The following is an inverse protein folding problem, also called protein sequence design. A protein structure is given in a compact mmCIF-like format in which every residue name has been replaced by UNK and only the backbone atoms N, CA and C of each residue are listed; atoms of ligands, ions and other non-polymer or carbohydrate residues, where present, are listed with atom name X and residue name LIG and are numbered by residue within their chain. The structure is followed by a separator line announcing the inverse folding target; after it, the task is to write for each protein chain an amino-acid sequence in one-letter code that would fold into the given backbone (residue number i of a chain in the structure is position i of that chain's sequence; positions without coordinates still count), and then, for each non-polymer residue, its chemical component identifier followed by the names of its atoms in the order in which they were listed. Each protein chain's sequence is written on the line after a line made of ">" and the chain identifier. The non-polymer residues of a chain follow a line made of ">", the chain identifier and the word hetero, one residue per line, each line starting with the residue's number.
data_IF_770172070702
#
_entry.id   IF_770172070702
#
_cell.length_a   1.000
_cell.length_b   1.000
_cell.length_c   1.000
_cell.angle_alpha   90.00
_cell.angle_beta   90.00
_cell.angle_gamma   90.00
#
_symmetry.space_group_name_H-M   'P 1'
#
loop_
_entity.id
_entity.type
_entity.pdbx_description
1 polymer ?
#
# COMPACT_ATOMS: atom_id res chain seq x y z
N UNK A 1 -5.27 18.93 -36.36
CA UNK A 1 -5.82 19.18 -34.83
C UNK A 1 -7.18 18.71 -34.32
N UNK A 2 -6.89 18.03 -33.20
CA UNK A 2 -8.50 17.73 -32.46
C UNK A 2 -9.21 19.17 -31.95
N UNK A 3 -9.85 19.66 -31.92
CA UNK A 3 -10.94 20.99 -31.12
C UNK A 3 -10.43 20.51 -29.61
N UNK A 4 -9.95 21.31 -28.88
CA UNK A 4 -9.78 21.18 -27.35
C UNK A 4 -10.76 21.84 -27.12
N UNK A 5 -11.92 21.80 -27.00
CA UNK A 5 -12.48 22.60 -26.23
C UNK A 5 -13.14 22.08 -25.15
N UNK A 6 -12.55 22.85 -23.67
CA UNK A 6 -12.89 22.59 -22.20
C UNK A 6 -14.28 22.48 -22.19
N UNK A 7 -15.09 21.57 -21.96
CA UNK A 7 -16.59 21.99 -22.08
C UNK A 7 -16.99 22.51 -20.25
N UNK A 8 -17.66 23.79 -20.73
CA UNK A 8 -18.02 24.56 -19.59
C UNK A 8 -19.62 24.16 -19.65
N UNK A 9 -19.69 23.50 -18.42
CA UNK A 9 -21.34 23.03 -18.57
C UNK A 9 -21.04 21.69 -17.75
N UNK A 10 -21.11 21.25 -16.44
CA UNK A 10 -20.96 19.73 -16.12
C UNK A 10 -21.86 18.65 -16.35
N UNK A 11 -21.20 17.69 -17.34
CA UNK A 11 -22.31 16.57 -17.86
C UNK A 11 -22.51 15.65 -16.69
N UNK A 12 -21.40 15.81 -15.86
CA UNK A 12 -21.42 15.32 -14.29
C UNK A 12 -23.09 15.89 -13.45
N UNK A 13 -23.60 16.78 -13.71
CA UNK A 13 -24.68 17.13 -12.90
C UNK A 13 -26.34 16.67 -13.64
N UNK A 14 -26.11 17.12 -15.13
CA UNK A 14 -27.16 16.52 -15.74
C UNK A 14 -27.03 14.56 -15.24
N UNK A 15 -26.16 13.84 -15.70
CA UNK A 15 -26.00 12.86 -15.69
C UNK A 15 -26.57 12.49 -14.15
N UNK A 16 -26.21 13.06 -12.99
CA UNK A 16 -26.70 12.87 -11.92
C UNK A 16 -28.23 13.46 -11.87
N UNK A 17 -28.51 14.28 -12.29
CA UNK A 17 -29.76 14.57 -12.21
C UNK A 17 -31.11 13.52 -13.02
N UNK A 18 -30.22 13.15 -14.54
CA UNK A 18 -30.40 12.00 -15.38
C UNK A 18 -31.42 10.52 -14.38
N UNK A 19 -30.05 9.96 -13.39
CA UNK A 19 -29.95 8.97 -12.78
C UNK A 19 -30.96 9.31 -11.47
N UNK A 20 -30.73 10.91 -11.00
CA UNK A 20 -32.16 10.74 -10.10
C UNK A 20 -33.37 10.95 -10.21
N UNK A 21 -33.87 10.63 -11.57
CA UNK A 21 -35.44 10.46 -12.36
C UNK A 21 -35.11 9.41 -12.69
N UNK A 22 -34.37 8.61 -12.38
CA UNK A 22 -34.99 6.53 -12.87
C UNK A 22 -35.33 6.37 -11.39
N UNK A 23 -36.27 5.35 -11.70
CA UNK A 23 -37.04 4.65 -10.29
C UNK A 23 -36.01 3.79 -9.90
N UNK A 24 -36.31 3.45 -8.46
CA UNK A 24 -35.42 2.57 -7.85
C UNK A 24 -33.99 3.00 -7.42
N UNK A 25 -33.61 4.67 -7.55
CA UNK A 25 -32.60 5.04 -7.57
C UNK A 25 -32.58 5.73 -6.30
N UNK A 26 -32.21 5.52 -4.77
CA UNK A 26 -32.81 5.97 -3.71
C UNK A 26 -31.61 7.54 -3.46
N UNK A 27 -30.30 7.62 -4.07
CA UNK A 27 -29.29 8.41 -3.46
C UNK A 27 -28.65 8.79 -4.83
N UNK A 28 -27.72 10.23 -5.04
CA UNK A 28 -26.94 10.07 -6.44
C UNK A 28 -25.91 11.17 -5.96
N UNK A 29 -24.54 10.98 -5.84
CA UNK A 29 -23.38 11.61 -5.19
C UNK A 29 -22.79 11.80 -6.65
N UNK A 30 -22.03 13.49 -6.80
CA UNK A 30 -21.36 13.34 -7.63
C UNK A 30 -19.89 13.85 -7.38
N UNK A 31 -18.97 13.18 -7.39
CA UNK A 31 -17.33 13.40 -7.09
C UNK A 31 -16.72 14.05 -8.49
N UNK A 32 -16.88 15.63 -8.06
CA UNK A 32 -16.22 16.77 -9.16
C UNK A 32 -14.63 16.05 -9.15
N UNK A 33 -13.65 15.80 -8.51
CA UNK A 33 -12.47 15.30 -8.44
C UNK A 33 -11.97 14.15 -9.05
N UNK A 34 -12.57 13.36 -9.26
CA UNK A 34 -13.11 11.80 -9.94
C UNK A 34 -13.25 11.52 -11.42
N UNK A 35 -14.40 12.53 -11.65
CA UNK A 35 -15.32 12.44 -12.40
C UNK A 35 -16.34 11.53 -12.40
N UNK A 36 -16.64 11.14 -11.73
CA UNK A 36 -17.79 9.84 -11.21
C UNK A 36 -18.88 10.17 -10.61
N UNK A 37 -20.24 9.76 -10.81
CA UNK A 37 -21.34 9.88 -10.07
C UNK A 37 -21.68 8.46 -9.63
N UNK A 38 -21.85 7.83 -8.66
CA UNK A 38 -22.26 7.29 -7.65
C UNK A 38 -23.64 7.12 -7.45
N UNK A 39 -24.54 5.99 -7.90
CA UNK A 39 -26.28 6.13 -7.33
C UNK A 39 -26.11 5.13 -6.59
N UNK A 40 -27.26 5.42 -5.64
CA UNK A 40 -27.67 4.47 -4.39
C UNK A 40 -28.99 3.01 -5.26
N UNK A 41 -28.99 1.95 -5.34
CA UNK A 41 -29.83 1.56 -5.98
C UNK A 41 -30.37 0.55 -4.67
N UNK A 42 -32.20 0.50 -5.00
CA UNK A 42 -32.91 -0.03 -3.54
C UNK A 42 -33.37 -1.37 -3.89
N UNK A 43 -33.07 -1.85 -4.98
CA UNK A 43 -33.37 -3.24 -5.19
C UNK A 43 -31.79 -3.76 -6.26
N UNK A 44 -31.90 -5.28 -6.19
CA UNK A 44 -30.58 -5.88 -6.56
C UNK A 44 -31.22 -5.88 -8.65
N UNK A 45 -32.36 -5.97 -8.85
CA UNK A 45 -32.96 -5.58 -10.51
C UNK A 45 -32.63 -3.88 -10.74
N UNK A 46 -33.04 -3.17 -10.05
CA UNK A 46 -32.49 -1.71 -10.29
C UNK A 46 -30.91 -1.63 -10.23
N UNK A 47 -29.90 -2.45 -9.54
CA UNK A 47 -28.96 -2.50 -9.62
C UNK A 47 -27.97 -2.73 -11.21
N UNK A 48 -28.57 -4.50 -11.35
CA UNK A 48 -28.47 -4.86 -12.27
C UNK A 48 -28.94 -4.17 -13.79
N UNK A 49 -29.83 -3.42 -13.61
CA UNK A 49 -30.51 -2.22 -14.98
C UNK A 49 -29.30 -1.49 -15.28
N UNK A 50 -28.89 -0.48 -13.69
CA UNK A 50 -27.82 0.33 -13.62
C UNK A 50 -26.36 -0.01 -14.39
N UNK A 51 -25.88 -1.47 -13.78
CA UNK A 51 -24.54 -2.13 -14.45
C UNK A 51 -24.75 -1.98 -16.09
N UNK A 52 -26.11 -2.02 -16.30
CA UNK A 52 -26.34 -2.43 -18.19
C UNK A 52 -26.33 -0.90 -18.93
N UNK A 53 -26.55 0.38 -18.32
CA UNK A 53 -26.17 1.42 -19.05
C UNK A 53 -25.07 1.74 -19.98
N UNK A 54 -25.00 2.36 -20.72
CA UNK A 54 -23.53 2.22 -21.51
C UNK A 54 -23.78 4.02 -22.34
N UNK A 55 -24.60 4.15 -21.92
CA UNK A 55 -25.18 6.00 -22.33
C UNK A 55 -26.21 6.47 -21.77
N UNK A 56 -25.81 7.62 -21.26
CA UNK A 56 -26.88 8.69 -20.10
C UNK A 56 -27.49 9.81 -20.57
N UNK A 57 -28.24 9.91 -21.11
CA UNK A 57 -28.37 11.69 -21.80
C UNK A 57 -27.36 12.07 -22.59
N UNK A 58 -26.75 11.26 -24.20
CA UNK A 58 -26.60 11.42 -25.07
C UNK A 58 -24.85 11.17 -25.13
N UNK A 59 -24.96 10.81 -23.32
CA UNK A 59 -23.18 10.63 -23.03
C UNK A 59 -22.60 9.39 -22.75
N UNK A 60 -21.91 8.65 -23.59
CA UNK A 60 -21.32 7.33 -23.27
C UNK A 60 -20.77 7.36 -21.68
N UNK A 61 -21.40 6.31 -20.92
CA UNK A 61 -20.51 5.89 -19.61
C UNK A 61 -20.53 4.22 -19.17
N UNK A 62 -19.43 4.50 -18.43
CA UNK A 62 -19.21 3.19 -18.51
C UNK A 62 -19.44 3.21 -16.79
N UNK A 63 -20.67 2.19 -16.52
CA UNK A 63 -21.07 1.67 -15.08
C UNK A 63 -20.36 0.61 -14.59
N UNK A 64 -20.02 0.99 -12.96
CA UNK A 64 -19.14 -0.33 -12.63
C UNK A 64 -19.99 -0.41 -10.98
N UNK A 65 -19.80 -1.50 -10.23
CA UNK A 65 -19.78 -1.55 -8.51
C UNK A 65 -18.83 -0.73 -8.09
N UNK A 66 -18.82 -0.36 -7.13
CA UNK A 66 -17.28 0.34 -6.22
C UNK A 66 -16.73 -0.63 -5.95
N UNK A 67 -15.54 -0.85 -5.85
CA UNK A 67 -14.66 -1.76 -5.32
C UNK A 67 -15.05 -2.08 -4.17
N UNK A 68 -14.58 -3.48 -3.05
CA UNK A 68 -14.93 -3.42 -1.71
C UNK A 68 -14.03 -3.04 -1.42
N UNK A 69 -14.35 -2.21 -0.17
CA UNK A 69 -13.25 -1.41 0.60
C UNK A 69 -13.05 -2.44 1.67
N UNK A 70 -14.19 -3.81 2.15
CA UNK A 70 -13.35 -4.90 3.08
C UNK A 70 -12.56 -5.80 2.13
N UNK A 71 -11.95 -5.51 1.59
CA UNK A 71 -10.86 -6.69 0.18
C UNK A 71 -9.55 -5.82 0.56
N UNK A 72 -8.62 -6.59 0.13
CA UNK A 72 -7.65 -5.46 -0.09
C UNK A 72 -6.62 -6.80 -1.01
N UNK A 73 -5.99 -5.91 -1.78
CA UNK A 73 -4.83 -6.30 -2.68
C UNK A 73 -3.49 -6.19 -2.81
N UNK A 74 -2.62 -7.59 -2.46
CA UNK A 74 -1.26 -7.80 -2.63
C UNK A 74 -0.47 -8.24 -3.72
N UNK A 75 0.62 -8.17 -4.03
CA UNK A 75 1.42 -9.35 -5.21
C UNK A 75 2.71 -10.19 -4.21
N UNK A 76 2.45 -11.30 -5.04
CA UNK A 76 3.75 -12.18 -4.35
C UNK A 76 4.76 -12.14 -5.81
N UNK A 77 5.82 -12.52 -5.24
CA UNK A 77 6.86 -12.40 -6.72
C UNK A 77 7.83 -14.12 -5.92
N UNK A 78 8.18 -14.35 -7.32
CA UNK A 78 9.75 -15.94 -7.44
C UNK A 78 8.48 -16.67 -7.30
N UNK A 79 7.05 -17.03 -7.59
CA UNK A 79 6.36 -17.99 -7.54
C UNK A 79 6.54 -18.39 -9.14
N UNK A 80 6.52 -19.79 -9.30
CA UNK A 80 6.82 -20.73 -10.10
C UNK A 80 5.83 -20.35 -11.57
N UNK A 81 6.53 -20.14 -12.94
CA UNK A 81 5.86 -20.01 -13.81
C UNK A 81 4.70 -20.98 -14.29
N UNK A 82 4.95 -22.41 -13.88
CA UNK A 82 4.08 -23.35 -14.05
C UNK A 82 2.69 -23.52 -13.85
N UNK A 83 2.74 -23.20 -12.37
CA UNK A 83 1.51 -22.71 -11.60
C UNK A 83 0.21 -21.85 -12.48
N UNK A 84 -1.34 -22.46 -12.87
CA UNK A 84 -1.64 -21.88 -13.37
C UNK A 84 -2.83 -20.95 -12.15
N UNK A 85 -3.80 -20.27 -12.59
CA UNK A 85 -4.35 -19.53 -11.31
C UNK A 85 -5.20 -20.24 -10.46
N UNK A 86 -5.73 -21.36 -10.86
CA UNK A 86 -6.77 -22.26 -10.07
C UNK A 86 -5.73 -23.23 -9.09
N UNK A 87 -4.65 -23.66 -9.43
CA UNK A 87 -3.27 -24.22 -8.71
C UNK A 87 -2.91 -22.99 -7.57
N UNK A 88 -2.81 -22.00 -8.34
CA UNK A 88 -2.30 -20.98 -7.04
C UNK A 88 -3.32 -20.32 -6.24
N UNK A 89 -4.46 -20.27 -6.78
CA UNK A 89 -5.74 -20.17 -5.40
C UNK A 89 -5.96 -21.15 -4.60
N UNK A 90 -6.06 -22.80 -5.15
CA UNK A 90 -5.97 -23.61 -3.97
C UNK A 90 -4.93 -23.88 -3.48
N UNK A 91 -3.67 -23.37 -3.75
CA UNK A 91 -2.27 -23.94 -3.08
C UNK A 91 -1.77 -22.90 -2.20
N UNK A 92 -2.49 -21.93 -1.86
CA UNK A 92 -2.08 -20.70 -1.17
C UNK A 92 -2.81 -20.55 -0.19
N UNK A 93 -1.74 -21.24 1.05
CA UNK A 93 -2.50 -20.78 2.32
C UNK A 93 -2.28 -19.19 3.31
N UNK A 94 -2.98 -18.36 3.78
CA UNK A 94 -2.84 -17.64 4.44
C UNK A 94 -3.69 -17.33 5.34
N UNK A 95 -3.20 -16.20 6.49
CA UNK A 95 -3.75 -16.00 7.78
C UNK A 95 -5.37 -15.41 7.71
N UNK A 96 -5.65 -14.51 6.15
CA UNK A 96 -6.57 -14.10 5.41
C UNK A 96 -7.24 -15.06 4.81
N UNK A 97 -8.28 -15.17 4.00
CA UNK A 97 -9.07 -16.00 3.50
C UNK A 97 -8.60 -14.99 2.06
N UNK A 98 -7.96 -15.74 0.86
CA UNK A 98 -7.83 -15.54 -0.64
C UNK A 98 -9.38 -15.46 -1.20
N UNK A 99 -9.73 -14.38 -1.89
CA UNK A 99 -10.78 -14.19 -3.12
C UNK A 99 -10.47 -14.96 -4.67
N UNK A 100 -9.17 -14.45 -4.57
CA UNK A 100 -8.89 -14.47 -5.87
C UNK A 100 -6.92 -14.77 -6.12
N UNK A 101 -6.65 -15.28 -7.17
CA UNK A 101 -5.06 -15.36 -7.19
C UNK A 101 -5.05 -15.23 -8.46
N UNK A 102 -4.28 -14.47 -9.85
CA UNK A 102 -4.27 -14.17 -10.79
C UNK A 102 -2.87 -13.52 -11.19
N UNK A 103 -2.57 -14.53 -12.20
CA UNK A 103 -1.12 -14.12 -12.13
C UNK A 103 -1.13 -12.90 -13.44
N UNK A 104 0.14 -11.68 -13.06
CA UNK A 104 0.35 -10.62 -13.95
C UNK A 104 1.69 -10.33 -14.05
N UNK A 105 2.15 -10.89 -15.82
CA UNK A 105 3.45 -11.24 -15.67
C UNK A 105 4.31 -12.42 -14.90
N UNK A 106 5.54 -11.50 -14.08
CA UNK A 106 6.20 -12.31 -13.10
C UNK A 106 5.54 -12.34 -11.85
N UNK A 107 4.80 -12.14 -11.80
CA UNK A 107 3.88 -11.65 -10.80
C UNK A 107 2.67 -12.60 -9.96
N UNK A 108 2.27 -12.76 -9.01
CA UNK A 108 0.86 -12.80 -8.66
C UNK A 108 0.20 -12.32 -7.90
N UNK A 109 -0.62 -11.93 -8.17
CA UNK A 109 -2.44 -10.73 -7.65
C UNK A 109 -2.70 -11.24 -6.92
N UNK A 110 -3.17 -10.87 -5.56
CA UNK A 110 -4.18 -11.85 -4.54
C UNK A 110 -4.95 -10.77 -4.07
N UNK A 111 -6.15 -11.05 -3.84
CA UNK A 111 -7.37 -10.65 -3.54
C UNK A 111 -7.54 -11.35 -1.81
N UNK A 112 -7.55 -10.31 -0.79
CA UNK A 112 -7.71 -11.03 0.27
C UNK A 112 -9.07 -10.62 1.04
N UNK A 113 -9.87 -10.70 1.75
CA UNK A 113 -11.28 -10.63 2.39
C UNK A 113 -11.05 -9.81 3.42
N UNK A 114 -9.73 -9.50 3.52
CA UNK A 114 -9.63 -8.24 5.02
C UNK A 114 -8.94 -7.03 4.38
N UNK A 115 -9.22 -6.19 4.74
CA UNK A 115 -9.06 -4.73 4.59
C UNK A 115 -7.75 -4.10 4.27
N UNK A 116 -6.57 -4.94 4.98
CA UNK A 116 -5.39 -5.39 4.87
C UNK A 116 -4.57 -6.34 4.48
N UNK A 117 -4.26 -6.62 3.73
CA UNK A 117 -3.45 -7.57 3.58
C UNK A 117 -2.44 -8.59 4.47
N UNK A 118 -2.52 -9.85 4.45
CA UNK A 118 -1.05 -10.26 5.74
C UNK A 118 -0.24 -9.89 5.26
N UNK A 119 1.16 -10.42 5.79
CA UNK A 119 2.58 -9.27 5.38
C UNK A 119 3.05 -11.10 4.76
N UNK A 120 2.62 -12.29 4.76
CA UNK A 120 3.18 -13.34 4.10
C UNK A 120 2.16 -14.03 3.93
N UNK A 121 2.40 -15.07 2.97
CA UNK A 121 1.23 -16.19 2.47
C UNK A 121 2.47 -17.44 2.31
N UNK A 122 1.39 -18.61 2.04
CA UNK A 122 2.64 -19.98 2.36
C UNK A 122 2.21 -20.96 0.89
N UNK A 123 2.88 -20.93 0.16
CA UNK A 123 2.40 -21.50 -1.01
C UNK A 123 3.31 -22.92 -1.89
N UNK A 124 2.97 -23.88 -1.53
CA UNK A 124 3.99 -24.87 -1.84
C UNK A 124 5.17 -25.39 -0.14
N UNK A 125 4.53 -24.50 0.29
CA UNK A 125 5.62 -24.91 1.81
C UNK A 125 6.49 -23.91 1.59
N UNK A 126 6.86 -23.00 0.69
CA UNK A 126 7.52 -21.53 0.49
C UNK A 126 6.93 -20.48 1.56
N UNK A 127 7.30 -19.83 2.10
CA UNK A 127 6.86 -18.42 3.02
C UNK A 127 6.94 -17.23 2.07
N UNK A 128 6.00 -16.72 0.98
CA UNK A 128 6.22 -16.09 -0.01
C UNK A 128 5.92 -14.03 0.55
N UNK A 129 6.66 -13.40 1.05
CA UNK A 129 6.02 -11.82 1.34
C UNK A 129 5.45 -11.37 0.47
N UNK A 130 3.90 -10.83 0.92
CA UNK A 130 3.12 -9.83 0.15
C UNK A 130 3.14 -8.84 0.18
N UNK A 131 3.28 -8.37 -1.19
CA UNK A 131 3.32 -6.53 -1.42
C UNK A 131 2.43 -5.81 -1.56
N UNK A 132 1.74 -5.28 -0.38
CA UNK A 132 0.75 -4.54 -0.76
C UNK A 132 0.74 -3.31 -1.76
N UNK A 133 -0.73 -3.48 -2.53
CA UNK A 133 -0.82 -1.99 -3.62
C UNK A 133 -0.59 -0.90 -3.27
N UNK A 134 0.47 -0.62 -3.71
CA UNK A 134 0.90 0.76 -3.28
C UNK A 134 0.29 2.08 -4.29
N UNK A 135 -0.64 2.47 -3.79
CA UNK A 135 -1.55 3.54 -4.56
C UNK A 135 -0.55 4.59 -4.82
N UNK A 136 -1.04 5.06 -5.83
CA UNK A 136 -0.12 6.17 -6.61
C UNK A 136 -1.25 7.59 -6.27
N UNK A 137 -0.05 8.66 -5.43
CA UNK A 137 -1.32 10.21 -6.10
C UNK A 137 -1.98 10.16 -7.10
N UNK A 138 -3.17 10.56 -7.17
CA UNK A 138 -4.14 11.15 -8.39
C UNK A 138 -3.65 12.83 -8.46
N UNK A 139 -2.64 12.49 -9.80
CA UNK A 139 -2.05 13.62 -10.53
C UNK A 139 -2.89 14.19 -11.59
N UNK A 140 -2.93 15.46 -11.50
CA UNK A 140 -3.99 16.13 -13.06
C UNK A 140 -2.89 15.39 -14.31
N UNK A 141 -3.34 14.66 -15.24
CA UNK A 141 -2.09 15.00 -16.20
C UNK A 141 -2.02 16.11 -17.37
N UNK A 142 -3.22 17.02 -16.92
CA UNK A 142 -2.89 18.17 -17.97
C UNK A 142 -2.24 19.74 -17.01
N UNK A 143 -2.98 19.09 -15.59
CA UNK A 143 -2.08 20.92 -15.20
C UNK A 143 -1.20 20.65 -13.81
N UNK A 144 -0.86 18.44 -13.81
CA UNK A 144 -0.24 18.48 -13.15
C UNK A 144 0.41 18.54 -11.52
N UNK A 145 -0.84 19.10 -10.89
CA UNK A 145 -1.41 18.84 -9.41
C UNK A 145 -2.13 17.84 -9.21
N UNK A 146 -2.02 17.95 -7.70
CA UNK A 146 -2.60 16.82 -7.16
C UNK A 146 -4.16 16.27 -6.75
N UNK A 147 -5.03 15.68 -6.72
CA UNK A 147 -6.32 15.39 -6.19
C UNK A 147 -7.47 16.07 -7.03
N UNK A 148 -7.46 15.43 -8.39
CA UNK A 148 -8.37 15.63 -9.50
C UNK A 148 -7.89 14.89 -10.75
N UNK A 149 -8.39 14.22 -11.46
CA UNK A 149 -8.46 13.63 -12.98
C UNK A 149 -8.48 15.11 -14.12
N UNK A 150 -7.86 15.11 -15.29
CA UNK A 150 -7.70 15.52 -16.05
C UNK A 150 -8.91 15.83 -16.74
N UNK A 151 -9.84 15.40 -16.72
CA UNK A 151 -11.23 15.58 -17.13
C UNK A 151 -11.80 16.91 -16.32
N UNK A 152 -11.75 16.64 -14.84
CA UNK A 152 -12.43 17.06 -13.93
C UNK A 152 -11.45 18.70 -13.77
N UNK A 153 -10.62 18.83 -14.93
CA UNK A 153 -9.50 19.93 -14.59
C UNK A 153 -9.90 20.91 -15.28
N UNK A 154 -10.22 22.43 -14.13
CA UNK A 154 -10.66 23.58 -15.22
C UNK A 154 -9.45 24.65 -15.49
N UNK A 155 -7.94 24.00 -15.57
CA UNK A 155 -7.21 25.05 -15.37
C UNK A 155 -6.51 24.55 -16.94
N UNK A 156 -6.01 25.29 -17.39
CA UNK A 156 -4.74 25.48 -18.61
C UNK A 156 -4.26 24.19 -18.63
N UNK A 157 -3.39 23.75 -19.97
CA UNK A 157 -2.34 23.03 -19.29
C UNK A 157 -1.10 23.08 -18.80
N UNK A 158 -0.11 22.34 -18.34
CA UNK A 158 1.11 23.02 -17.53
C UNK A 158 2.35 21.92 -17.84
N UNK A 159 3.10 22.02 -18.60
CA UNK A 159 4.69 21.03 -18.35
C UNK A 159 4.57 20.41 -17.09
N UNK A 160 4.58 19.11 -17.27
CA UNK A 160 5.06 18.77 -15.77
C UNK A 160 6.33 18.66 -15.13
N UNK A 161 7.52 19.10 -16.00
CA UNK A 161 8.52 19.71 -15.70
C UNK A 161 8.81 20.49 -15.29
N UNK A 162 8.14 21.77 -15.58
CA UNK A 162 8.50 23.40 -15.03
C UNK A 162 7.27 23.67 -14.76
N UNK A 163 6.04 23.65 -14.68
CA UNK A 163 4.48 24.15 -14.49
C UNK A 163 4.25 25.26 -15.57
N UNK A 164 4.99 25.13 -16.01
CA UNK A 164 4.75 26.40 -17.91
C UNK A 164 4.02 25.65 -18.53
N UNK A 165 3.20 26.69 -19.15
CA UNK A 165 2.47 26.47 -20.55
C UNK A 165 3.46 26.57 -21.38
N UNK A 166 3.42 25.41 -22.73
CA UNK A 166 4.39 25.14 -23.69
C UNK A 166 4.09 24.54 -24.79
N UNK A 167 4.14 24.19 -25.79
CA UNK A 167 4.29 23.07 -26.70
C UNK A 167 4.98 22.12 -26.69
N UNK A 168 6.34 22.75 -26.69
CA UNK A 168 7.54 21.31 -26.00
C UNK A 168 8.16 21.65 -24.68
N UNK A 169 8.17 20.21 -24.32
CA UNK A 169 8.55 20.03 -23.20
C UNK A 169 10.18 19.91 -22.93
N UNK A 170 10.87 19.83 -24.21
CA UNK A 170 12.44 19.23 -24.65
C UNK A 170 13.48 20.24 -24.00
N UNK A 171 13.04 21.57 -23.62
CA UNK A 171 14.41 22.52 -23.35
C UNK A 171 14.08 23.45 -21.79
N UNK A 172 12.98 22.81 -20.97
CA UNK A 172 12.80 23.31 -19.40
C UNK A 172 13.32 22.90 -18.33
N UNK A 173 14.13 23.90 -17.97
CA UNK A 173 14.32 24.10 -16.51
C UNK A 173 13.60 23.10 -15.33
N UNK A 174 14.03 22.33 -14.86
CA UNK A 174 12.85 21.39 -13.73
C UNK A 174 12.47 22.65 -12.60
N UNK A 175 10.91 23.09 -12.40
CA UNK A 175 10.42 23.33 -11.50
C UNK A 175 9.10 22.89 -11.18
N UNK A 176 9.29 22.20 -10.04
CA UNK A 176 8.00 21.36 -9.40
C UNK A 176 6.48 22.22 -9.06
N UNK A 177 5.21 22.30 -10.20
CA UNK A 177 4.02 23.49 -9.68
C UNK A 177 3.98 22.98 -8.30
N UNK A 178 4.05 21.68 -7.83
CA UNK A 178 3.04 21.49 -6.38
C UNK A 178 4.08 21.94 -4.93
N UNK A 179 5.37 22.08 -5.20
CA UNK A 179 6.50 22.43 -4.38
C UNK A 179 7.71 23.49 -4.43
N UNK A 180 7.87 23.94 -5.93
CA UNK A 180 8.58 24.90 -6.63
C UNK A 180 10.11 24.24 -6.42
N UNK A 181 10.33 22.75 -6.15
CA UNK A 181 12.05 22.69 -5.84
C UNK A 181 12.08 22.16 -7.38
N UNK A 182 13.73 21.65 -7.87
CA UNK A 182 13.93 21.55 -8.80
C UNK A 182 13.91 20.42 -9.53
N UNK A 183 12.66 19.77 -9.54
CA UNK A 183 12.78 18.29 -10.04
C UNK A 183 11.27 18.28 -10.89
N UNK A 184 10.96 17.56 -11.76
CA UNK A 184 9.05 17.66 -12.38
C UNK A 184 8.28 17.48 -11.19
N UNK A 185 7.20 17.49 -11.34
CA UNK A 185 5.79 17.33 -10.57
C UNK A 185 5.87 16.39 -10.56
N UNK A 186 6.21 15.41 -11.03
CA UNK A 186 5.79 13.45 -10.73
C UNK A 186 6.82 12.95 -10.05
N UNK A 187 7.79 13.62 -9.43
CA UNK A 187 8.87 13.04 -8.79
C UNK A 187 9.27 12.65 -7.81
N UNK A 188 9.28 11.11 -7.45
CA UNK A 188 8.86 10.36 -6.14
C UNK A 188 9.40 10.91 -4.46
N UNK A 189 10.23 11.42 -4.99
CA UNK A 189 11.49 12.24 -4.18
C UNK A 189 10.38 14.10 -3.30
N UNK A 190 9.72 14.20 -4.79
CA UNK A 190 9.08 15.74 -4.19
C UNK A 190 8.02 15.51 -2.73
N UNK A 191 8.37 16.90 -1.61
CA UNK A 191 7.40 16.03 -0.85
C UNK A 191 6.28 16.23 -0.60
N UNK A 192 5.54 17.17 -1.37
CA UNK A 192 4.37 17.04 -1.68
C UNK A 192 3.63 15.52 -2.34
N UNK A 193 4.79 15.10 -3.16
CA UNK A 193 3.96 14.01 -3.67
C UNK A 193 3.89 12.36 -2.85
N UNK A 194 5.14 12.80 -1.79
CA UNK A 194 5.31 11.98 -0.69
C UNK A 194 3.86 12.11 0.09
N UNK A 195 3.50 13.29 0.62
CA UNK A 195 2.75 13.56 1.34
C UNK A 195 0.94 12.87 0.83
N UNK A 196 0.99 13.42 -0.58
CA UNK A 196 -0.12 12.50 -1.19
C UNK A 196 -0.36 11.18 -1.44
N UNK A 197 0.97 10.55 -1.09
CA UNK A 197 0.84 9.30 -1.37
C UNK A 197 0.40 8.91 -0.36
N UNK A 198 0.64 9.01 1.25
CA UNK A 198 0.69 8.46 2.55
C UNK A 198 -1.06 9.25 2.39
N UNK A 199 -1.39 10.32 1.91
CA UNK A 199 -3.08 10.23 1.61
C UNK A 199 -3.51 9.38 0.99
N UNK A 200 -3.41 8.87 -0.17
CA UNK A 200 -3.59 7.83 -1.04
C UNK A 200 -3.72 6.46 -0.45
N UNK A 201 -2.38 5.97 0.59
CA UNK A 201 -2.43 4.69 1.10
C UNK A 201 -3.50 4.95 2.08
N UNK A 202 -3.85 5.83 2.63
CA UNK A 202 -4.58 6.18 4.19
C UNK A 202 -6.23 5.57 3.65
N UNK A 203 -6.60 6.75 2.66
CA UNK A 203 -7.79 6.08 1.88
C UNK A 203 -8.34 4.71 1.03
N UNK A 204 -6.82 3.97 0.52
CA UNK A 204 -6.92 2.78 0.13
C UNK A 204 -7.13 1.55 1.30
N UNK A 205 -6.32 1.52 2.52
CA UNK A 205 -6.83 0.91 3.52
C UNK A 205 -7.86 1.59 4.62
N UNK A 206 -8.24 2.02 4.61
CA UNK A 206 -9.33 2.83 5.51
C UNK A 206 -10.47 2.06 4.91
N UNK A 207 -11.21 1.46 6.42
CA UNK A 207 -12.17 0.20 6.13
C UNK A 207 -13.52 1.06 5.97
N UNK A 208 -13.53 2.26 6.42
CA UNK A 208 -14.54 3.25 6.48
C UNK A 208 -14.71 4.31 5.42
N UNK A 209 -15.40 4.94 5.06
CA UNK A 209 -15.77 6.10 4.00
C UNK A 209 -15.35 7.37 4.86
N UNK A 210 -14.02 7.36 4.05
CA UNK A 210 -13.36 9.15 5.14
C UNK A 210 -12.95 10.31 4.38
N UNK A 211 -13.18 11.47 4.60
CA UNK A 211 -13.02 12.85 3.41
C UNK A 211 -11.56 12.96 3.26
N UNK A 212 -11.01 12.73 1.92
CA UNK A 212 -9.68 13.27 2.08
C UNK A 212 -9.33 14.62 2.72
N UNK A 213 -9.86 15.45 2.86
CA UNK A 213 -9.92 16.66 3.23
C UNK A 213 -9.18 16.41 5.13
N UNK A 214 -10.04 15.46 5.66
CA UNK A 214 -9.74 15.23 6.82
C UNK A 214 -8.85 14.29 6.80
N UNK A 215 -8.57 13.23 6.27
CA UNK A 215 -7.60 11.91 5.87
C UNK A 215 -5.60 13.39 5.56
N UNK A 216 -5.87 14.55 4.68
CA UNK A 216 -5.20 14.94 4.29
C UNK A 216 -4.84 15.97 5.72
N UNK A 217 -5.33 16.40 6.30
CA UNK A 217 -5.29 17.21 7.76
C UNK A 217 -4.59 16.40 8.53
N UNK A 218 -4.72 15.29 9.24
CA UNK A 218 -4.00 14.15 9.71
C UNK A 218 -2.87 13.66 9.09
N UNK A 219 -3.04 13.67 7.82
CA UNK A 219 -1.10 13.43 7.77
C UNK A 219 -0.29 14.53 7.85
N UNK A 220 -1.04 16.09 7.54
CA UNK A 220 -0.28 17.11 7.90
C UNK A 220 -0.01 17.18 9.14
N UNK A 221 -0.87 17.11 9.72
CA UNK A 221 -0.49 17.10 11.63
C UNK A 221 0.54 16.20 11.94
N UNK A 222 0.37 14.96 11.47
CA UNK A 222 1.77 13.75 12.08
C UNK A 222 2.94 14.18 11.25
N UNK A 223 2.65 14.64 9.85
CA UNK A 223 4.05 15.36 9.44
C UNK A 223 4.98 16.66 10.04
N UNK A 224 3.72 17.11 10.83
CA UNK A 224 4.34 18.46 12.16
C UNK A 224 5.02 17.82 13.23
N UNK A 225 4.27 17.11 14.27
CA UNK A 225 4.67 16.36 15.36
C UNK A 225 5.77 15.53 14.82
N UNK A 226 6.40 14.89 13.70
CA UNK A 226 6.84 14.24 13.47
C UNK A 226 8.26 14.74 12.77
N UNK A 227 8.86 15.62 13.08
CA UNK A 227 9.97 16.44 12.35
C UNK A 227 11.15 15.07 11.80
N UNK A 228 11.28 15.12 11.07
CA UNK A 228 12.65 14.09 9.92
C UNK A 228 13.76 13.99 11.21
N UNK A 229 14.09 12.69 11.75
CA UNK A 229 15.25 13.07 12.37
C UNK A 229 16.43 12.96 11.43
N UNK A 230 16.98 14.04 11.85
CA UNK A 230 18.18 15.27 11.32
C UNK A 230 18.97 14.19 10.70
N UNK A 231 19.35 14.64 9.57
CA UNK A 231 20.26 13.43 8.51
C UNK A 231 21.68 13.65 9.51
N UNK A 232 21.30 12.56 9.70
CA UNK A 232 23.00 11.39 10.62
C UNK A 232 24.51 12.17 9.15
N UNK A 233 25.30 13.14 9.74
CA UNK A 233 26.12 13.75 9.60
C UNK A 233 27.21 12.39 9.12
N UNK A 234 27.55 12.23 7.87
CA UNK A 234 28.22 11.25 7.39
C UNK A 234 29.39 11.76 7.79
N UNK A 235 29.94 10.72 8.69
CA UNK A 235 31.22 11.26 8.92
C UNK A 235 32.57 9.99 8.22
N UNK A 236 32.01 10.66 6.89
CA UNK A 236 33.50 10.32 5.76
C UNK A 236 34.76 10.86 6.58
N UNK A 237 35.24 10.02 7.21
CA UNK A 237 36.95 10.53 7.12
C UNK A 237 37.67 10.64 5.83
N UNK A 238 38.13 12.14 6.56
CA UNK A 238 39.03 12.71 5.93
C UNK A 238 40.28 12.10 5.70
N UNK A 239 40.86 11.13 5.07
CA UNK A 239 42.61 10.79 5.26
C UNK A 239 43.14 11.94 5.06
N UNK A 240 43.99 12.28 5.92
CA UNK A 240 45.11 13.05 5.77
C UNK A 240 46.23 12.65 7.06
N UNK A 241 47.29 12.13 6.77
CA UNK A 241 48.13 12.27 7.49
C UNK A 241 48.47 11.68 9.10
N UNK A 242 50.03 11.32 9.92
CA UNK A 242 50.62 10.14 9.80
C UNK A 242 50.81 8.95 10.67
N UNK A 243 51.40 8.26 10.98
CA UNK A 243 51.54 7.29 11.55
C UNK A 243 52.23 7.41 12.69
N UNK A 244 51.32 7.52 13.91
CA UNK A 244 52.24 7.01 15.13
C UNK A 244 51.91 5.45 15.75
N UNK A 245 52.63 5.02 15.96
CA UNK A 245 52.73 3.33 16.48
C UNK A 245 52.51 3.39 18.39
N UNK A 246 51.48 3.71 18.89
CA UNK A 246 50.97 3.17 20.00
C UNK A 246 50.67 1.61 20.33
N UNK A 247 50.68 1.16 21.33
CA UNK A 247 51.04 -0.40 22.19
C UNK A 247 49.62 -1.18 22.15
N UNK A 248 50.30 -2.65 21.98
CA UNK A 248 48.54 -3.31 22.12
C UNK A 248 47.72 -3.24 23.20
N UNK A 249 46.43 -3.29 22.61
CA UNK A 249 45.74 -3.35 24.05
C UNK A 249 45.35 -5.34 24.39
N UNK A 250 44.60 -5.16 25.40
CA UNK A 250 44.63 -6.66 25.84
C UNK A 250 43.38 -7.62 25.03
N UNK A 251 43.50 -8.63 25.59
CA UNK A 251 42.04 -9.17 24.48
C UNK A 251 40.83 -8.92 25.33
N UNK A 252 40.26 -8.85 24.63
CA UNK A 252 38.50 -8.43 25.21
C UNK A 252 38.00 -9.94 25.31
N UNK A 253 36.98 -9.83 26.61
CA UNK A 253 36.37 -11.48 26.51
C UNK A 253 35.51 -12.45 25.83
N UNK A 254 35.47 -13.69 25.94
CA UNK A 254 34.91 -14.01 24.87
C UNK A 254 33.27 -13.55 24.48
N UNK A 255 32.51 -13.23 23.77
CA UNK A 255 31.17 -13.09 23.54
C UNK A 255 30.91 -14.56 23.54
N UNK A 256 29.44 -14.91 23.87
CA UNK A 256 28.79 -15.70 23.96
C UNK A 256 28.25 -16.08 23.44
N UNK A 257 27.69 -17.07 22.45
CA UNK A 257 26.99 -17.33 21.34
C UNK A 257 25.47 -17.05 21.63
N UNK A 258 24.79 -16.18 20.22
CA UNK A 258 23.44 -15.57 20.56
C UNK A 258 22.09 -17.06 20.43
N UNK A 259 22.94 -17.99 20.21
CA UNK A 259 22.20 -19.21 20.06
C UNK A 259 22.12 -20.50 21.48
N UNK A 260 23.01 -20.36 22.77
CA UNK A 260 23.08 -20.57 23.60
C UNK A 260 21.92 -19.51 24.27
N UNK A 261 22.09 -18.13 23.98
CA UNK A 261 21.10 -17.14 25.04
C UNK A 261 19.58 -17.14 24.30
N UNK A 262 19.57 -18.04 23.32
CA UNK A 262 17.60 -18.19 22.71
C UNK A 262 17.53 -19.42 23.18
N UNK A 263 18.15 -20.53 23.56
CA UNK A 263 17.76 -21.70 24.12
C UNK A 263 17.98 -21.42 25.64
N UNK A 264 18.39 -20.47 26.36
CA UNK A 264 17.99 -20.08 27.79
C UNK A 264 16.89 -19.78 27.95
N UNK A 265 16.39 -18.51 27.09
CA UNK A 265 15.38 -17.63 27.22
C UNK A 265 13.80 -19.18 26.70
N UNK A 266 14.50 -19.61 25.97
CA UNK A 266 13.25 -21.05 25.91
C UNK A 266 13.06 -21.81 26.77
N UNK A 267 14.24 -22.07 27.61
CA UNK A 267 14.50 -23.07 28.81
C UNK A 267 13.48 -22.51 29.90
N UNK A 268 13.82 -21.09 30.11
CA UNK A 268 13.28 -20.20 31.26
C UNK A 268 11.73 -20.16 30.92
N UNK A 269 11.15 -19.49 29.66
CA UNK A 269 9.69 -19.88 29.57
C UNK A 269 8.62 -20.68 29.34
N UNK A 270 9.57 -22.27 29.32
CA UNK A 270 8.60 -23.23 29.41
C UNK A 270 8.67 -23.59 31.05
N UNK A 271 9.56 -23.26 31.69
CA UNK A 271 9.69 -23.54 33.28
C UNK A 271 8.64 -22.47 33.83
N UNK A 272 8.31 -21.35 33.47
CA UNK A 272 7.33 -20.26 33.52
C UNK A 272 5.88 -20.79 33.77
N UNK A 273 5.94 -21.41 32.62
CA UNK A 273 4.53 -21.99 32.23
C UNK A 273 4.29 -23.48 33.15
N UNK A 274 5.14 -24.10 33.49
CA UNK A 274 4.41 -25.35 34.41
C UNK A 274 4.15 -24.71 35.06
N UNK A 275 4.67 -23.67 36.41
CA UNK A 275 3.94 -23.49 37.55
C UNK A 275 2.62 -22.35 37.49
N UNK A 276 2.15 -22.51 36.40
CA UNK A 276 1.03 -22.04 36.15
C UNK A 276 -0.36 -23.73 35.70
N UNK A 277 0.59 -24.78 35.56
CA UNK A 277 -0.17 -25.62 35.29
C UNK A 277 -0.80 -26.70 36.39
N UNK A 278 -1.88 -27.14 36.71
CA UNK A 278 -2.31 -27.95 37.46
C UNK A 278 -1.41 -29.73 37.74
N UNK A 279 -1.24 -30.10 39.00
CA UNK A 279 -0.11 -31.48 39.05
C UNK A 279 -0.65 -32.45 37.82
N UNK A 280 -1.79 -32.85 37.82
CA UNK A 280 -2.64 -33.57 36.73
C UNK A 280 -2.71 -32.98 34.86
N UNK A 281 -2.13 -32.12 35.17
CA UNK A 281 -2.24 -31.16 33.40
C UNK A 281 -1.54 -32.05 32.72
N UNK A 282 -2.09 -32.86 31.25
CA UNK A 282 -1.53 -33.76 30.70
C UNK A 282 -0.01 -33.17 29.70
N UNK A 283 -0.22 -32.04 29.72
CA UNK A 283 0.86 -30.68 28.97
C UNK A 283 1.71 -30.89 30.18
N UNK A 284 1.63 -31.01 31.77
CA UNK A 284 2.64 -30.64 32.94
C UNK A 284 4.00 -31.47 32.70
N UNK A 285 3.61 -32.77 32.46
CA UNK A 285 4.54 -34.00 32.60
C UNK A 285 5.47 -34.05 31.00
N UNK A 286 4.40 -33.46 29.82
CA UNK A 286 5.48 -33.30 28.44
C UNK A 286 6.32 -32.24 28.92
N UNK A 287 6.01 -31.28 29.14
CA UNK A 287 6.70 -29.83 29.59
C UNK A 287 8.45 -30.03 30.21
N UNK A 288 8.01 -31.08 31.36
CA UNK A 288 9.01 -31.50 32.21
C UNK A 288 10.48 -32.43 31.47
N UNK A 289 9.68 -33.19 30.96
CA UNK A 289 10.47 -33.84 29.81
C UNK A 289 11.39 -33.48 28.82
N UNK A 290 10.66 -32.16 28.30
CA UNK A 290 11.37 -31.16 27.00
C UNK A 290 12.41 -30.56 28.02
N UNK A 291 12.38 -29.83 29.56
CA UNK A 291 13.57 -29.25 29.86
C UNK A 291 14.73 -30.44 30.57
N UNK A 292 14.37 -31.52 30.76
CA UNK A 292 15.91 -32.52 30.69
C UNK A 292 16.54 -33.50 30.08
N UNK A 293 15.69 -32.58 28.67
CA UNK A 293 16.96 -33.50 27.82
C UNK A 293 18.17 -32.95 27.51
N UNK A 294 19.44 -32.95 27.51
CA UNK A 294 20.42 -31.97 27.76
C UNK A 294 20.76 -32.33 25.98
N UNK A 295 21.22 -31.41 25.75
CA UNK A 295 21.70 -31.41 24.36
C UNK A 295 23.33 -31.97 24.15
N UNK A 296 23.51 -32.73 23.80
CA UNK A 296 25.30 -33.15 23.62
C UNK A 296 25.42 -34.41 24.70
N UNK A 297 25.43 -35.48 23.89
CA UNK A 297 26.35 -36.65 24.53
C UNK A 297 26.73 -36.98 23.01
N UNK A 298 28.25 -36.68 23.22
CA UNK A 298 29.06 -37.36 22.13
C UNK A 298 29.22 -38.61 21.84
N UNK A 299 28.48 -39.23 20.51
CA UNK A 299 28.44 -40.31 20.61
C UNK A 299 29.97 -40.66 20.04
N UNK A 300 30.23 -42.11 21.06
CA UNK A 300 31.59 -43.00 21.28
C UNK A 300 31.23 -43.87 20.60
N UNK A 301 32.07 -44.47 19.55
CA UNK A 301 32.23 -45.48 18.86
C UNK A 301 31.03 -46.13 17.36
#
# INVERSE_FOLDING_TARGET
>A
MPPGGSFSGSPRLTLAAALAKRPGVLAVRVNHRRNIVAADASTPTCLSELLAIRELGGVPVTVREPADRRSSTGFVYGVDGDLTNAELLAGITSAVPVLSATREGASVKLRFADPLPPERVVLLGLQLRVRPVRPRPRQCQQCGRFGHVAEACQRKGACIRCGRQHLQAESCKPRCINCGGAHAADTPTCPRWQEERRVATFMAVSPAPLSRRAVKAAVREESRERPSPAPRRSLLPTASSPRSSLPAAPPAAPAEDPRDTLITNLLAALQAVIQFLPEEHPLRATCLQAIGARPGAPRSE
#
